data_IF_225484059783
#
_entry.id   IF_225484059783
#
_cell.length_a   1.000
_cell.length_b   1.000
_cell.length_c   1.000
_cell.angle_alpha   90.00
_cell.angle_beta   90.00
_cell.angle_gamma   90.00
#
_symmetry.space_group_name_H-M   'P 1'
#
loop_
_entity.id
_entity.type
_entity.pdbx_description
1 polymer ?
#
# COMPACT_ATOMS: atom_id res chain seq x y z
N UNK A 1 -22.54 9.59 -53.30
CA UNK A 1 -23.54 9.94 -52.34
C UNK A 1 -25.13 9.12 -52.40
N UNK A 2 -25.33 8.22 -51.97
CA UNK A 2 -26.14 7.46 -52.04
C UNK A 2 -27.69 7.11 -50.86
N UNK A 3 -27.82 7.87 -51.00
CA UNK A 3 -29.53 8.32 -51.23
C UNK A 3 -30.30 7.06 -50.49
N UNK A 4 -30.36 7.23 -48.91
CA UNK A 4 -31.30 5.68 -48.40
C UNK A 4 -33.06 5.90 -48.87
N UNK A 5 -33.35 5.03 -48.96
CA UNK A 5 -34.56 4.87 -49.62
C UNK A 5 -35.88 5.78 -48.51
N UNK A 6 -36.39 6.51 -48.61
CA UNK A 6 -36.93 7.04 -47.62
C UNK A 6 -38.35 5.86 -46.82
N UNK A 7 -38.82 4.86 -47.26
CA UNK A 7 -39.51 3.77 -46.92
C UNK A 7 -38.80 2.93 -45.49
N UNK A 8 -37.67 2.73 -45.79
CA UNK A 8 -36.47 2.18 -44.88
C UNK A 8 -36.28 3.43 -43.51
N UNK A 9 -36.39 4.51 -43.50
CA UNK A 9 -36.47 5.56 -42.66
C UNK A 9 -37.94 5.91 -41.69
N UNK A 10 -39.05 5.06 -42.53
CA UNK A 10 -40.23 4.96 -41.82
C UNK A 10 -40.70 3.84 -41.21
N UNK A 11 -40.25 2.74 -41.64
CA UNK A 11 -39.77 1.30 -41.01
C UNK A 11 -39.06 1.76 -39.42
N UNK A 12 -37.94 2.17 -39.76
CA UNK A 12 -37.04 2.63 -38.45
C UNK A 12 -37.68 3.32 -37.33
N UNK A 13 -38.14 4.33 -37.98
CA UNK A 13 -38.99 5.49 -36.74
C UNK A 13 -40.60 4.29 -36.39
N UNK A 14 -41.35 3.82 -36.75
CA UNK A 14 -41.99 3.13 -36.05
C UNK A 14 -41.46 1.96 -35.73
N UNK A 15 -40.39 1.05 -35.69
CA UNK A 15 -39.83 0.30 -34.85
C UNK A 15 -39.41 0.91 -33.57
N UNK A 16 -38.55 1.77 -33.86
CA UNK A 16 -38.31 2.66 -32.27
C UNK A 16 -39.35 3.35 -31.22
N UNK A 17 -40.22 3.66 -32.38
CA UNK A 17 -41.69 3.90 -31.18
C UNK A 17 -42.73 2.71 -30.78
N UNK A 18 -42.20 1.37 -31.24
CA UNK A 18 -42.82 0.27 -30.72
C UNK A 18 -41.96 0.09 -29.61
N UNK A 19 -40.72 -0.23 -29.69
CA UNK A 19 -39.93 -0.77 -28.68
C UNK A 19 -39.64 0.22 -27.96
N UNK A 20 -40.07 1.60 -28.01
CA UNK A 20 -40.47 2.51 -26.23
C UNK A 20 -41.38 1.77 -25.86
N UNK A 21 -42.47 2.14 -26.46
CA UNK A 21 -44.01 1.49 -25.51
C UNK A 21 -43.71 -0.27 -25.13
N UNK A 22 -42.55 -0.86 -25.78
CA UNK A 22 -42.62 -2.43 -24.98
C UNK A 22 -42.10 -1.97 -23.41
N UNK A 23 -40.99 -0.75 -23.78
CA UNK A 23 -39.98 -1.17 -22.61
C UNK A 23 -40.91 -0.06 -21.21
N UNK A 24 -41.86 0.70 -21.65
CA UNK A 24 -42.62 1.57 -20.84
C UNK A 24 -44.47 0.56 -20.14
N UNK A 25 -44.31 -0.60 -20.59
CA UNK A 25 -45.09 -1.54 -20.28
C UNK A 25 -44.34 -2.72 -19.26
N UNK A 26 -43.61 -2.68 -19.18
CA UNK A 26 -43.28 -3.87 -18.52
C UNK A 26 -43.54 -3.83 -16.70
N UNK A 27 -43.70 -4.65 -16.00
CA UNK A 27 -44.48 -4.15 -14.53
C UNK A 27 -43.00 -4.73 -13.82
N UNK A 28 -42.68 -3.10 -13.11
CA UNK A 28 -41.68 -3.22 -12.19
C UNK A 28 -42.02 -4.36 -11.33
N UNK A 29 -40.96 -5.55 -11.10
CA UNK A 29 -41.32 -6.55 -9.94
C UNK A 29 -40.74 -5.76 -8.79
N UNK A 30 -41.46 -5.22 -7.72
CA UNK A 30 -41.40 -4.80 -6.87
C UNK A 30 -40.57 -6.28 -5.56
N UNK A 31 -39.35 -6.22 -5.55
CA UNK A 31 -38.99 -6.83 -4.34
C UNK A 31 -39.54 -6.22 -3.24
N UNK A 32 -40.02 -7.19 -2.63
CA UNK A 32 -40.51 -6.27 -1.16
C UNK A 32 -39.58 -7.24 -0.17
N UNK A 33 -38.59 -6.25 0.01
CA UNK A 33 -38.05 -6.22 1.51
C UNK A 33 -38.91 -6.42 2.89
N UNK A 34 -38.95 -7.77 3.62
CA UNK A 34 -39.27 -8.14 4.94
C UNK A 34 -38.22 -7.97 5.38
N UNK A 35 -37.96 -6.95 6.49
CA UNK A 35 -37.69 -6.26 7.38
C UNK A 35 -38.50 -7.30 8.49
N UNK A 36 -38.17 -8.29 8.91
CA UNK A 36 -38.20 -8.85 9.93
C UNK A 36 -37.59 -8.21 10.92
N UNK A 37 -37.80 -7.89 12.18
CA UNK A 37 -37.29 -6.94 13.81
C UNK A 37 -36.56 -8.32 14.65
N UNK A 38 -35.51 -8.69 14.42
CA UNK A 38 -34.66 -9.67 15.11
C UNK A 38 -34.78 -8.84 16.86
N UNK A 39 -35.73 -9.31 17.26
CA UNK A 39 -35.57 -8.66 18.78
C UNK A 39 -34.77 -9.63 19.63
N UNK A 40 -34.00 -9.67 20.03
CA UNK A 40 -32.74 -9.95 21.31
C UNK A 40 -32.88 -9.79 22.50
N UNK A 41 -33.89 -10.27 23.24
CA UNK A 41 -34.09 -10.75 24.40
C UNK A 41 -33.56 -11.65 25.55
N UNK A 42 -32.28 -10.87 25.90
CA UNK A 42 -31.02 -11.27 26.67
C UNK A 42 -31.85 -11.38 27.93
N UNK A 43 -32.15 -13.10 28.01
CA UNK A 43 -32.48 -13.31 29.41
C UNK A 43 -31.45 -13.61 30.35
N UNK A 44 -31.15 -12.63 31.21
CA UNK A 44 -30.13 -12.76 32.16
C UNK A 44 -30.44 -13.79 33.14
N UNK A 45 -30.03 -14.98 33.46
CA UNK A 45 -30.41 -15.97 34.17
C UNK A 45 -29.22 -15.70 35.42
N UNK A 46 -29.56 -14.99 36.36
CA UNK A 46 -28.77 -15.43 37.66
C UNK A 46 -28.44 -16.74 38.10
N UNK A 47 -27.27 -16.97 37.72
CA UNK A 47 -27.32 -17.90 38.86
C UNK A 47 -25.82 -18.08 39.76
N UNK A 48 -25.88 -17.85 40.90
CA UNK A 48 -25.19 -18.32 41.45
C UNK A 48 -24.22 -18.85 41.67
N UNK A 49 -22.67 -18.12 41.80
CA UNK A 49 -21.61 -19.01 42.40
C UNK A 49 -21.29 -19.47 43.28
N UNK A 50 -21.39 -21.04 43.34
CA UNK A 50 -20.75 -21.75 44.48
C UNK A 50 -18.90 -21.64 44.21
N UNK A 51 -18.04 -21.30 45.29
CA UNK A 51 -16.78 -21.30 45.14
C UNK A 51 -16.23 -23.05 44.67
N UNK A 52 -15.47 -23.26 43.35
CA UNK A 52 -14.60 -24.37 42.75
C UNK A 52 -13.47 -24.18 43.84
N UNK A 53 -12.90 -25.17 44.74
CA UNK A 53 -12.06 -25.63 45.01
C UNK A 53 -10.84 -25.48 43.75
N UNK A 54 -9.94 -24.71 44.14
CA UNK A 54 -8.75 -24.52 43.16
C UNK A 54 -7.90 -25.65 43.88
N UNK A 55 -7.92 -26.33 42.96
CA UNK A 55 -6.82 -27.53 42.66
C UNK A 55 -5.59 -26.73 41.73
N UNK A 56 -4.62 -26.22 42.71
CA UNK A 56 -3.34 -25.04 42.56
C UNK A 56 -2.36 -25.94 41.85
N UNK A 57 -2.53 -26.23 40.10
CA UNK A 57 -2.00 -26.15 39.52
C UNK A 57 -0.65 -25.48 39.64
N UNK A 58 0.35 -25.73 40.36
CA UNK A 58 1.54 -24.77 40.36
C UNK A 58 1.88 -24.37 38.37
N UNK A 59 1.39 -23.82 37.94
CA UNK A 59 2.16 -23.13 36.95
C UNK A 59 3.55 -22.50 37.38
N UNK A 60 4.59 -23.38 37.12
CA UNK A 60 6.32 -22.81 37.26
C UNK A 60 6.12 -21.55 35.86
N UNK A 61 5.94 -20.45 36.57
CA UNK A 61 6.38 -19.15 35.72
C UNK A 61 7.90 -19.13 35.40
N UNK A 62 7.88 -19.95 34.04
CA UNK A 62 9.14 -19.88 33.41
C UNK A 62 9.41 -18.18 33.13
N UNK A 63 9.70 -17.44 33.98
CA UNK A 63 9.98 -16.16 33.28
C UNK A 63 11.00 -15.63 32.50
N UNK A 64 10.95 -16.29 31.08
CA UNK A 64 11.24 -15.22 30.06
C UNK A 64 11.79 -14.25 30.68
N UNK A 65 13.59 -13.82 31.06
CA UNK A 65 14.17 -12.51 31.44
C UNK A 65 13.41 -11.58 30.48
N UNK A 66 12.51 -10.32 31.13
CA UNK A 66 12.19 -8.98 30.55
C UNK A 66 13.29 -8.55 29.45
N UNK A 67 13.23 -9.33 28.42
CA UNK A 67 14.59 -8.76 27.65
C UNK A 67 13.91 -7.43 26.60
N UNK A 68 14.23 -6.15 27.57
CA UNK A 68 13.71 -5.08 26.59
C UNK A 68 13.91 -4.22 25.11
N UNK A 69 13.37 -3.88 24.52
CA UNK A 69 13.14 -3.06 23.50
C UNK A 69 13.26 -1.70 23.42
N UNK A 70 14.54 -0.89 23.05
CA UNK A 70 15.02 0.38 23.32
C UNK A 70 14.76 0.35 21.95
N UNK A 71 13.72 1.79 21.66
CA UNK A 71 13.98 2.81 20.39
C UNK A 71 14.87 3.83 20.22
N UNK A 72 15.70 3.60 19.11
CA UNK A 72 16.13 4.19 18.59
C UNK A 72 16.05 5.20 17.46
N UNK A 73 16.53 6.65 17.79
CA UNK A 73 16.11 7.62 16.78
C UNK A 73 17.39 8.21 16.24
N UNK A 74 17.86 8.15 14.88
CA UNK A 74 19.12 8.41 14.72
C UNK A 74 18.78 10.01 14.30
N UNK A 75 20.01 10.32 15.12
CA UNK A 75 19.55 12.14 15.01
C UNK A 75 21.05 12.78 14.10
N UNK A 76 20.92 14.03 13.38
CA UNK A 76 22.01 14.54 13.09
C UNK A 76 23.37 14.46 12.99
N UNK A 77 24.18 14.23 12.49
CA UNK A 77 25.31 13.50 12.70
C UNK A 77 25.72 12.38 13.44
N UNK A 78 24.40 11.59 13.66
CA UNK A 78 24.64 10.34 14.52
C UNK A 78 25.42 9.15 13.08
N UNK A 79 26.27 8.10 13.63
CA UNK A 79 26.70 6.91 13.10
C UNK A 79 26.58 5.71 13.71
N UNK A 80 26.56 4.52 13.56
CA UNK A 80 26.19 3.75 14.19
C UNK A 80 26.87 3.74 15.59
N UNK A 81 28.28 3.65 15.36
CA UNK A 81 29.38 3.94 16.63
C UNK A 81 28.98 4.99 17.76
N UNK A 82 28.69 6.13 17.17
CA UNK A 82 28.18 6.79 18.09
C UNK A 82 26.58 6.81 18.90
N UNK A 83 26.14 5.95 18.30
CA UNK A 83 24.81 5.47 18.86
C UNK A 83 25.10 4.52 19.78
N UNK A 84 25.70 3.67 19.39
CA UNK A 84 26.30 2.34 20.32
C UNK A 84 27.36 3.05 21.43
N UNK A 85 28.03 3.68 21.32
CA UNK A 85 28.37 4.60 22.75
C UNK A 85 27.40 5.43 23.63
N UNK A 86 26.64 6.19 22.79
CA UNK A 86 25.39 6.92 23.43
C UNK A 86 24.49 5.97 24.28
N UNK A 87 24.20 4.50 23.96
CA UNK A 87 23.46 3.36 24.46
C UNK A 87 24.52 2.04 25.36
N UNK A 88 25.41 2.76 25.73
CA UNK A 88 26.66 1.78 26.61
C UNK A 88 27.03 0.47 26.40
N UNK A 89 26.79 0.10 24.69
CA UNK A 89 27.14 -0.78 24.01
C UNK A 89 28.52 -0.99 23.68
N UNK A 90 28.95 -2.38 23.37
CA UNK A 90 30.41 -2.83 23.38
C UNK A 90 30.44 -2.45 22.08
N UNK A 91 31.78 -1.66 21.45
CA UNK A 91 32.25 -1.28 20.56
C UNK A 91 32.47 -2.67 19.62
N UNK A 92 33.59 -3.95 20.25
CA UNK A 92 33.32 -5.72 20.10
C UNK A 92 32.39 -5.95 19.10
N UNK A 93 31.08 -5.45 19.75
CA UNK A 93 29.94 -6.41 18.96
C UNK A 93 29.64 -5.53 17.91
N UNK A 94 29.46 -4.06 17.82
CA UNK A 94 29.68 -3.28 16.73
C UNK A 94 30.22 -4.21 15.12
N UNK A 95 31.83 -4.27 15.83
CA UNK A 95 32.90 -4.58 14.96
C UNK A 95 32.15 -6.20 14.28
N UNK A 96 32.15 -6.83 15.17
CA UNK A 96 31.15 -8.22 14.49
C UNK A 96 30.41 -7.93 13.82
N UNK A 97 28.94 -7.31 14.42
CA UNK A 97 28.26 -6.98 13.09
C UNK A 97 28.61 -5.98 11.45
N UNK A 98 29.57 -5.43 11.67
CA UNK A 98 30.06 -4.82 10.52
C UNK A 98 30.84 -6.02 9.94
N UNK A 99 31.46 -7.17 10.19
CA UNK A 99 31.77 -7.95 9.52
C UNK A 99 30.97 -9.34 9.10
N UNK A 100 30.15 -9.09 9.14
CA UNK A 100 28.67 -10.38 8.55
C UNK A 100 28.38 -9.86 7.33
N UNK A 101 29.39 -8.75 6.46
CA UNK A 101 29.19 -8.71 4.92
C UNK A 101 28.58 -7.68 4.71
N UNK A 102 28.08 -7.96 3.46
CA UNK A 102 27.11 -6.80 2.23
C UNK A 102 26.14 -7.00 3.04
N UNK A 103 24.99 -7.55 3.66
CA UNK A 103 23.65 -7.58 4.82
C UNK A 103 23.63 -6.57 5.30
N UNK A 104 24.91 -6.34 6.18
CA UNK A 104 25.66 -4.88 7.47
C UNK A 104 25.35 -3.79 6.61
N UNK A 105 25.60 -3.55 5.14
CA UNK A 105 25.51 -2.39 4.63
C UNK A 105 24.62 -1.27 4.67
N UNK A 106 23.55 -1.96 5.12
CA UNK A 106 22.59 -1.35 5.42
C UNK A 106 22.45 -0.73 6.75
N UNK A 107 23.37 -1.24 7.63
CA UNK A 107 23.56 -0.44 9.08
C UNK A 107 24.53 0.30 8.86
N UNK A 108 25.52 0.70 8.09
CA UNK A 108 26.47 1.67 7.66
C UNK A 108 26.14 2.82 7.34
N UNK A 109 24.90 2.96 6.65
CA UNK A 109 24.51 3.74 5.81
C UNK A 109 22.87 4.43 6.42
N UNK A 110 22.92 4.50 7.86
CA UNK A 110 22.09 5.26 8.78
C UNK A 110 21.80 6.57 8.55
N UNK A 111 20.42 7.20 8.07
CA UNK A 111 20.17 8.30 8.20
C UNK A 111 19.66 8.90 9.04
N UNK A 112 19.93 10.45 9.05
CA UNK A 112 19.00 11.02 10.46
C UNK A 112 17.29 10.38 9.90
N UNK A 113 16.82 10.97 11.09
CA UNK A 113 15.23 10.76 11.26
C UNK A 113 15.20 8.97 10.97
N UNK A 114 15.64 8.09 10.44
CA UNK A 114 15.58 6.89 10.57
C UNK A 114 15.53 6.42 12.09
N UNK A 115 14.65 5.05 12.48
CA UNK A 115 14.42 4.80 13.87
C UNK A 115 14.80 3.05 13.53
N UNK A 116 15.86 2.54 14.70
CA UNK A 116 16.20 0.70 14.98
C UNK A 116 15.57 1.00 16.39
N UNK A 117 15.54 -0.59 16.48
CA UNK A 117 14.92 -1.16 17.75
C UNK A 117 16.41 -2.13 18.06
N UNK A 118 16.95 -1.64 19.66
CA UNK A 118 17.91 -2.53 19.89
C UNK A 118 16.86 -3.75 21.28
N UNK A 119 17.77 -4.85 21.29
CA UNK A 119 17.08 -5.69 22.40
C UNK A 119 18.30 -6.07 23.25
N UNK A 120 18.62 -5.43 24.69
CA UNK A 120 19.05 -5.75 25.61
C UNK A 120 18.66 -6.62 26.70
N UNK A 121 19.87 -7.59 27.16
CA UNK A 121 19.31 -8.31 28.47
C UNK A 121 20.01 -7.34 29.50
N UNK A 122 19.43 -8.00 30.65
CA UNK A 122 19.83 -7.35 32.07
C UNK A 122 21.10 -6.99 32.30
N UNK A 123 21.92 -7.24 31.76
CA UNK A 123 23.32 -6.95 32.04
C UNK A 123 23.64 -5.44 31.36
N UNK A 124 22.63 -5.05 29.92
CA UNK A 124 22.98 -4.20 29.11
C UNK A 124 23.60 -4.93 27.74
N UNK A 125 23.65 -6.01 27.89
CA UNK A 125 24.81 -7.11 26.50
C UNK A 125 23.73 -6.44 25.18
N UNK A 126 24.06 -6.40 24.10
CA UNK A 126 23.26 -6.12 22.97
C UNK A 126 22.83 -7.56 22.89
N UNK A 127 21.93 -8.13 22.71
CA UNK A 127 21.11 -9.55 22.05
C UNK A 127 20.97 -9.48 20.80
N UNK A 128 20.19 -8.24 20.48
CA UNK A 128 19.65 -8.05 18.85
C UNK A 128 19.06 -6.99 18.21
N UNK A 129 19.42 -6.48 16.93
CA UNK A 129 18.77 -5.11 16.24
C UNK A 129 17.87 -5.95 15.48
N UNK A 130 16.92 -4.63 15.04
CA UNK A 130 15.58 -4.57 14.57
C UNK A 130 16.20 -2.95 13.91
N UNK A 131 16.12 -3.30 12.17
CA UNK A 131 16.19 -2.17 11.11
C UNK A 131 14.79 -2.33 10.32
N UNK A 132 14.03 -1.68 10.81
CA UNK A 132 13.26 -1.67 9.33
C UNK A 132 13.41 -0.30 8.59
N UNK A 133 13.74 -1.06 7.16
CA UNK A 133 14.51 -0.22 6.24
C UNK A 133 12.96 0.36 5.35
N UNK A 134 12.10 -0.59 4.87
CA UNK A 134 10.64 -0.33 4.16
C UNK A 134 9.34 -1.10 5.07
N UNK A 135 8.72 -0.77 5.07
CA UNK A 135 7.36 -1.85 5.50
C UNK A 135 7.18 -2.94 4.90
N UNK A 136 7.96 -3.44 3.74
CA UNK A 136 8.36 -4.72 3.15
C UNK A 136 9.39 -5.19 3.49
N UNK A 137 10.91 -4.69 4.27
CA UNK A 137 12.01 -5.38 4.66
C UNK A 137 12.68 -4.84 5.96
N UNK A 138 12.61 -5.41 6.34
CA UNK A 138 13.10 -5.93 7.81
C UNK A 138 14.70 -6.20 7.99
N UNK A 139 15.62 -5.44 8.60
CA UNK A 139 16.96 -6.31 8.92
C UNK A 139 16.94 -6.90 10.30
N UNK A 140 16.82 -8.10 10.59
CA UNK A 140 17.24 -8.81 12.05
C UNK A 140 18.91 -8.90 12.20
N UNK A 141 19.51 -8.91 13.15
CA UNK A 141 20.38 -8.95 13.94
C UNK A 141 20.01 -9.45 14.85
N UNK A 142 20.82 -11.42 15.02
CA UNK A 142 20.36 -11.88 16.74
C UNK A 142 21.55 -12.45 16.71
N UNK A 143 21.84 -11.93 17.96
CA UNK A 143 23.20 -12.44 18.86
C UNK A 143 23.73 -14.18 18.92
N UNK A 144 24.50 -14.91 18.51
CA UNK A 144 24.31 -16.36 18.27
C UNK A 144 25.88 -16.48 19.07
N UNK A 145 25.50 -16.91 20.30
CA UNK A 145 26.82 -17.51 21.07
C UNK A 145 27.51 -15.93 21.33
N UNK A 146 28.19 -15.81 20.94
CA UNK A 146 29.61 -14.97 21.00
C UNK A 146 29.39 -14.04 19.79
N UNK A 147 28.78 -14.52 18.48
CA UNK A 147 29.25 -13.80 16.94
C UNK A 147 27.81 -13.24 17.25
N UNK A 148 27.24 -12.51 15.67
CA UNK A 148 25.80 -12.52 15.34
C UNK A 148 25.73 -13.03 13.96
N UNK A 149 24.75 -13.21 13.80
CA UNK A 149 23.58 -14.17 12.61
C UNK A 149 22.79 -12.61 12.03
N UNK A 150 22.83 -12.58 10.51
CA UNK A 150 22.13 -11.18 10.32
C UNK A 150 21.15 -11.97 8.97
N UNK A 151 19.89 -11.63 9.02
CA UNK A 151 18.85 -12.02 7.75
C UNK A 151 18.02 -10.45 7.81
N UNK A 152 17.06 -10.83 6.64
CA UNK A 152 16.43 -9.84 5.73
C UNK A 152 14.96 -10.87 6.26
N UNK A 153 13.86 -10.17 6.61
CA UNK A 153 12.93 -10.69 6.87
C UNK A 153 12.06 -9.51 5.97
N UNK A 154 11.42 -10.06 5.22
CA UNK A 154 10.56 -9.83 3.85
C UNK A 154 9.17 -10.02 4.64
N UNK A 155 7.95 -9.11 4.64
CA UNK A 155 6.66 -8.94 4.26
C UNK A 155 6.31 -9.55 3.00
N UNK A 156 5.21 -10.50 3.01
CA UNK A 156 4.31 -10.67 2.05
C UNK A 156 3.08 -9.53 1.44
N UNK A 157 3.53 -8.69 0.33
CA UNK A 157 2.98 -8.03 -0.13
C UNK A 157 1.30 -8.75 -0.45
N UNK A 158 0.21 -7.52 -0.06
CA UNK A 158 -0.99 -7.74 -1.19
C UNK A 158 -0.94 -6.69 -1.98
N UNK A 159 -1.29 -6.97 -3.42
CA UNK A 159 -1.63 -6.00 -4.23
C UNK A 159 -3.02 -5.92 -4.73
N UNK A 160 -2.99 -4.60 -4.92
CA UNK A 160 -4.80 -4.21 -4.96
C UNK A 160 -4.16 -3.46 -6.63
N UNK A 161 -5.37 -3.61 -7.31
CA UNK A 161 -5.26 -2.72 -8.51
C UNK A 161 -6.30 -1.98 -8.84
N UNK A 162 -5.71 -0.48 -8.97
CA UNK A 162 -6.48 0.60 -9.08
C UNK A 162 -6.61 1.52 -10.09
N UNK A 163 -8.08 1.74 -10.51
CA UNK A 163 -8.24 2.58 -11.69
C UNK A 163 -8.18 4.31 -11.30
N UNK A 164 -7.54 4.90 -12.40
CA UNK A 164 -7.97 6.77 -12.25
C UNK A 164 -7.67 6.71 -13.61
N UNK A 165 -8.40 7.78 -13.76
CA UNK A 165 -8.66 9.25 -14.66
C UNK A 165 -8.33 10.69 -14.36
N UNK A 166 -8.03 10.84 -15.80
CA UNK A 166 -8.09 12.77 -15.34
C UNK A 166 -8.66 13.36 -16.99
N UNK A 167 -8.77 14.66 -16.97
CA UNK A 167 -8.90 15.54 -18.20
C UNK A 167 -8.48 16.78 -18.07
N UNK A 168 -7.56 17.22 -18.75
CA UNK A 168 -6.72 18.47 -19.28
C UNK A 168 -8.04 19.44 -19.01
N UNK A 169 -8.15 20.77 -18.06
CA UNK A 169 -9.10 21.40 -17.88
C UNK A 169 -8.35 22.98 -17.94
N UNK A 170 -9.20 23.93 -18.30
CA UNK A 170 -8.45 25.36 -17.72
C UNK A 170 -7.97 25.51 -16.35
N UNK A 171 -8.76 24.77 -15.35
CA UNK A 171 -8.69 25.27 -14.42
C UNK A 171 -7.40 23.85 -13.58
N UNK A 172 -7.11 22.83 -14.62
CA UNK A 172 -6.17 22.14 -14.39
C UNK A 172 -5.07 22.13 -15.69
N UNK A 173 -4.49 22.87 -15.92
CA UNK A 173 -3.97 23.30 -17.62
C UNK A 173 -2.65 21.96 -17.51
N UNK A 174 -2.51 20.89 -16.91
CA UNK A 174 -1.16 20.21 -16.76
C UNK A 174 -1.41 18.83 -16.58
N UNK A 175 -0.72 17.72 -16.94
CA UNK A 175 -0.53 16.25 -16.67
C UNK A 175 -0.49 16.55 -15.11
N UNK A 176 0.67 17.11 -14.47
CA UNK A 176 0.70 17.17 -12.72
C UNK A 176 -0.67 17.99 -12.11
N UNK A 177 -1.58 19.12 -12.71
CA UNK A 177 -2.55 19.46 -12.00
C UNK A 177 -3.69 18.25 -11.89
N UNK A 178 -3.74 17.91 -12.98
CA UNK A 178 -4.94 17.11 -13.60
C UNK A 178 -4.81 15.88 -12.67
N UNK A 179 -3.51 15.13 -12.89
CA UNK A 179 -2.79 13.98 -11.72
C UNK A 179 -3.12 14.54 -10.35
N UNK A 180 -2.88 15.18 -9.58
CA UNK A 180 -3.45 15.74 -8.04
C UNK A 180 -4.26 15.62 -8.09
N UNK A 181 -5.25 16.51 -8.74
CA UNK A 181 -6.79 16.42 -8.67
C UNK A 181 -7.00 15.27 -8.84
N UNK A 182 -6.84 14.27 -9.43
CA UNK A 182 -7.02 13.22 -9.94
C UNK A 182 -6.99 11.87 -7.96
N UNK A 183 -6.03 12.53 -7.48
CA UNK A 183 -5.84 11.61 -6.61
C UNK A 183 -4.09 10.70 -6.45
N UNK A 184 -3.70 11.19 -7.52
CA UNK A 184 -2.31 10.38 -8.04
C UNK A 184 -1.23 11.23 -7.14
N UNK A 185 -0.33 10.46 -7.07
CA UNK A 185 0.76 10.59 -6.09
C UNK A 185 1.67 11.51 -7.20
N UNK A 186 3.05 12.21 -6.64
CA UNK A 186 4.17 12.53 -7.57
C UNK A 186 4.70 11.73 -8.19
N UNK A 187 4.86 10.30 -7.97
CA UNK A 187 5.53 9.40 -8.31
C UNK A 187 4.84 8.59 -9.28
N UNK A 188 3.40 8.81 -9.20
CA UNK A 188 2.72 8.26 -10.48
C UNK A 188 2.42 9.15 -11.52
N UNK A 189 2.72 10.13 -11.26
CA UNK A 189 2.71 11.34 -12.42
C UNK A 189 4.29 11.47 -12.84
N UNK A 190 4.89 11.18 -12.31
CA UNK A 190 6.28 11.32 -13.18
C UNK A 190 6.56 9.83 -13.70
N UNK A 191 5.88 8.37 -13.85
CA UNK A 191 5.93 7.53 -13.82
C UNK A 191 4.89 7.58 -15.74
N UNK A 192 4.07 7.99 -15.47
CA UNK A 192 3.03 8.62 -16.45
C UNK A 192 3.53 9.50 -17.56
N UNK A 193 4.69 10.46 -17.00
CA UNK A 193 5.52 11.46 -17.89
C UNK A 193 6.73 10.05 -18.73
N UNK A 194 7.62 9.68 -17.81
CA UNK A 194 7.94 9.05 -18.35
C UNK A 194 7.67 7.67 -19.14
N UNK A 195 6.65 7.68 -19.18
CA UNK A 195 5.89 6.33 -20.63
C UNK A 195 5.73 7.11 -21.84
N UNK A 196 4.75 8.32 -21.38
CA UNK A 196 4.56 8.83 -23.35
C UNK A 196 5.52 10.47 -23.56
N UNK A 197 6.72 10.59 -22.68
CA UNK A 197 7.70 11.71 -22.89
C UNK A 197 8.35 11.54 -24.44
N UNK A 198 8.54 10.73 -24.97
CA UNK A 198 8.75 10.02 -26.50
C UNK A 198 7.68 10.36 -27.80
N UNK A 199 6.19 10.43 -27.25
CA UNK A 199 5.10 10.47 -28.39
C UNK A 199 4.13 12.15 -27.79
N UNK A 200 4.35 13.10 -26.59
CA UNK A 200 3.74 13.69 -26.22
C UNK A 200 4.45 14.80 -25.32
N UNK A 201 4.69 15.96 -26.26
CA UNK A 201 5.50 17.05 -25.20
C UNK A 201 4.38 17.94 -24.13
N UNK A 202 4.51 17.37 -23.16
CA UNK A 202 3.53 18.02 -21.72
C UNK A 202 3.36 19.69 -21.75
N UNK A 203 5.02 19.90 -22.33
CA UNK A 203 5.24 21.54 -22.28
C UNK A 203 4.14 22.24 -23.34
N UNK A 204 4.36 21.44 -24.56
CA UNK A 204 3.57 22.46 -25.76
C UNK A 204 1.93 21.46 -25.94
N UNK A 205 2.31 20.47 -26.10
CA UNK A 205 1.34 20.18 -27.08
C UNK A 205 0.03 19.46 -25.98
N UNK A 206 -0.24 19.70 -24.81
CA UNK A 206 -0.95 19.85 -23.74
C UNK A 206 -2.24 20.66 -23.94
N UNK A 207 -3.51 20.16 -24.03
CA UNK A 207 -4.65 21.17 -24.48
C UNK A 207 -5.70 20.64 -23.12
N UNK A 208 -6.65 22.03 -22.93
CA UNK A 208 -7.70 21.18 -22.67
C UNK A 208 -9.15 20.49 -23.49
N UNK A 209 -9.29 19.05 -22.70
CA UNK A 209 -10.02 17.98 -22.99
C UNK A 209 -8.92 16.66 -23.61
N UNK A 210 -7.64 16.94 -23.51
CA UNK A 210 -6.95 15.92 -23.22
C UNK A 210 -6.88 15.34 -21.97
N UNK A 211 -7.10 13.42 -21.94
CA UNK A 211 -7.51 12.93 -20.85
C UNK A 211 -6.29 12.00 -20.86
N UNK A 212 -6.60 10.97 -19.35
CA UNK A 212 -5.36 10.28 -19.48
C UNK A 212 -6.15 9.09 -18.45
N UNK A 213 -5.69 7.41 -18.38
CA UNK A 213 -6.34 6.93 -17.00
C UNK A 213 -5.36 6.19 -17.33
N UNK A 214 -5.11 5.48 -16.43
CA UNK A 214 -4.39 4.47 -15.88
C UNK A 214 -4.65 3.40 -14.93
N UNK A 215 -4.36 1.99 -14.95
CA UNK A 215 -4.04 1.47 -13.95
C UNK A 215 -2.78 0.43 -13.27
N UNK A 216 -2.73 0.30 -12.22
CA UNK A 216 -1.77 0.58 -10.98
C UNK A 216 -1.87 -0.54 -10.16
N UNK A 217 -0.69 -1.03 -9.30
CA UNK A 217 -0.91 -1.28 -8.33
C UNK A 217 -0.65 -0.75 -7.22
N UNK A 218 -1.55 -0.75 -6.18
CA UNK A 218 -1.20 -0.45 -4.71
C UNK A 218 -0.99 -1.73 -3.85
N UNK A 219 0.39 -0.94 -2.86
CA UNK A 219 1.01 -2.25 -2.23
C UNK A 219 0.23 -2.31 -0.81
N UNK A 220 0.13 -3.33 -0.21
CA UNK A 220 -0.21 -3.08 1.37
C UNK A 220 0.45 -4.56 1.82
N UNK A 221 0.49 -3.76 3.63
CA UNK A 221 1.06 -4.86 4.21
C UNK A 221 0.45 -4.78 5.87
N UNK A 222 0.00 -5.89 6.02
CA UNK A 222 -1.06 -5.72 7.27
C UNK A 222 -2.05 -4.98 6.96
N UNK A 223 -2.74 -4.70 6.39
CA UNK A 223 -3.96 -3.92 6.01
C UNK A 223 -3.92 -2.37 5.33
N UNK A 224 -2.55 -1.86 5.33
CA UNK A 224 -1.96 -0.97 5.52
C UNK A 224 -1.47 -0.58 4.28
N UNK A 225 -1.91 0.15 3.90
CA UNK A 225 -0.96 1.37 2.17
C UNK A 225 0.32 1.63 2.24
N UNK A 226 1.10 0.67 2.06
CA UNK A 226 2.30 0.84 2.32
C UNK A 226 3.38 1.75 1.07
N UNK A 227 3.23 1.36 -0.26
CA UNK A 227 3.50 2.23 -1.62
C UNK A 227 2.46 1.98 -2.46
N UNK A 228 2.54 2.71 -3.49
CA UNK A 228 2.61 2.27 -4.62
C UNK A 228 3.40 1.74 -5.88
N UNK A 229 3.26 0.44 -6.39
CA UNK A 229 3.97 -0.15 -7.50
C UNK A 229 3.73 0.51 -8.71
N UNK A 230 3.38 -0.53 -9.69
CA UNK A 230 3.79 -0.06 -10.88
C UNK A 230 2.75 -0.09 -11.43
N UNK A 231 2.93 0.97 -12.79
CA UNK A 231 1.46 1.13 -13.56
C UNK A 231 1.23 0.40 -14.48
N UNK A 232 0.03 -1.24 -14.90
CA UNK A 232 -0.21 -1.96 -15.86
C UNK A 232 -0.42 -1.57 -17.25
N UNK A 233 -1.46 -0.53 -16.86
CA UNK A 233 -1.32 0.04 -18.54
C UNK A 233 -1.95 1.74 -17.99
N UNK A 234 -1.67 2.36 -18.94
CA UNK A 234 -2.18 3.76 -19.74
C UNK A 234 -2.67 3.95 -20.72
N UNK A 235 -3.47 5.05 -20.93
CA UNK A 235 -3.92 5.93 -22.22
C UNK A 235 -3.61 7.22 -21.72
N UNK A 236 -3.51 7.62 -23.24
CA UNK A 236 -3.81 8.99 -22.78
C UNK A 236 -4.06 9.31 -24.51
N UNK A 237 -4.94 10.81 -24.17
CA UNK A 237 -5.60 10.88 -25.56
C UNK A 237 -5.18 12.73 -25.65
N UNK A 238 -4.10 12.56 -26.80
CA UNK A 238 -3.98 13.73 -26.60
C UNK A 238 -4.03 14.55 -28.19
N UNK A 239 -5.13 15.46 -28.05
CA UNK A 239 -5.44 16.06 -29.17
C UNK A 239 -5.90 15.08 -30.78
N UNK A 240 -6.62 14.66 -29.68
CA UNK A 240 -7.68 13.35 -30.06
C UNK A 240 -7.20 12.13 -30.79
N UNK A 241 -5.69 11.70 -30.94
CA UNK A 241 -4.99 11.04 -30.57
C UNK A 241 -5.01 9.97 -29.67
N UNK A 242 -5.10 8.60 -29.71
CA UNK A 242 -4.59 7.64 -28.51
C UNK A 242 -3.31 7.03 -28.54
N UNK A 243 -2.94 7.13 -27.72
CA UNK A 243 -1.65 6.64 -27.28
C UNK A 243 -1.89 5.59 -25.59
N UNK A 244 -1.21 4.37 -26.18
CA UNK A 244 -1.60 3.35 -25.40
C UNK A 244 -0.65 2.69 -24.45
N UNK A 245 -0.04 2.17 -23.21
CA UNK A 245 0.62 1.50 -23.27
C UNK A 245 0.73 0.24 -22.11
N UNK A 246 1.32 -0.90 -22.56
CA UNK A 246 1.04 -1.75 -21.43
C UNK A 246 2.35 -2.47 -21.18
N UNK A 247 2.23 -2.74 -19.39
CA UNK A 247 3.77 -3.43 -19.05
C UNK A 247 3.68 -4.79 -19.25
N UNK A 248 4.66 -4.87 -20.11
CA UNK A 248 5.12 -6.58 -20.86
C UNK A 248 5.83 -7.03 -18.84
N UNK A 249 5.66 -8.51 -18.85
CA UNK A 249 6.35 -9.00 -17.83
C UNK A 249 6.67 -10.40 -18.60
N UNK A 250 8.21 -10.52 -18.18
CA UNK A 250 8.83 -11.86 -18.25
C UNK A 250 8.37 -12.95 -17.87
#
# INVERSE_FOLDING_TARGET
>A
VNSYPKSHLKAASALTILLAIAIGTLPAKQETTIETPVSLEVTISESKPEPPEVLALTLQDHMEPRNQWVHIKVKRGDNLARIFQRVNLQAADLQNIIDLGEDAVSLRKILPGQEFSLQLDQSGRLLAIRYQKTALETLLVDRVEDSFAIRWQTAEPEKIIVYKSATITKDKPSLYHAGIAAGLSDNLIMKLSYIYQWDISFALDLRTGDSFSLVYEEIYVDGEKVKEGNIIAATFINIGKVHQAVRYTD
#
